data_IF_832331629101
#
_entry.id   IF_832331629101
#
_cell.length_a   1.000
_cell.length_b   1.000
_cell.length_c   1.000
_cell.angle_alpha   90.00
_cell.angle_beta   90.00
_cell.angle_gamma   90.00
#
_symmetry.space_group_name_H-M   'P 1'
#
loop_
_entity.id
_entity.type
_entity.pdbx_description
1 polymer ?
#
# COMPACT_ATOMS: atom_id res chain seq x y z
N UNK A 1 13.35 -19.05 0.16
CA UNK A 1 13.80 -17.14 0.25
C UNK A 1 12.66 -16.51 0.81
N UNK A 2 12.88 -15.51 2.05
CA UNK A 2 11.41 -15.20 2.63
C UNK A 2 11.20 -13.57 1.34
N UNK A 3 10.04 -13.53 1.49
CA UNK A 3 9.60 -12.63 -0.02
C UNK A 3 9.82 -11.32 0.44
N UNK A 4 10.31 -9.69 -0.45
CA UNK A 4 10.62 -8.60 0.04
C UNK A 4 9.19 -8.14 0.79
N UNK A 5 9.51 -7.64 1.50
CA UNK A 5 8.14 -7.14 2.76
C UNK A 5 7.50 -6.10 1.83
N UNK A 6 7.46 -5.34 0.89
CA UNK A 6 5.88 -5.09 -0.20
C UNK A 6 5.34 -5.98 -0.36
N UNK A 7 5.90 -7.38 -1.18
CA UNK A 7 5.05 -8.24 -1.41
C UNK A 7 4.09 -9.26 0.00
N UNK A 8 5.28 -9.11 1.27
CA UNK A 8 4.26 -9.69 2.32
C UNK A 8 3.14 -8.62 2.49
N UNK A 9 2.68 -7.23 2.67
CA UNK A 9 2.39 -6.41 2.61
C UNK A 9 1.00 -6.49 1.66
N UNK A 10 1.47 -6.70 0.60
CA UNK A 10 0.44 -6.93 -0.80
C UNK A 10 -0.19 -8.18 -0.64
N UNK A 11 0.45 -9.26 -0.01
CA UNK A 11 -0.43 -10.32 0.09
C UNK A 11 -1.43 -10.44 1.17
N UNK A 12 -1.01 -9.63 2.69
CA UNK A 12 -1.52 -9.56 3.80
C UNK A 12 -3.11 -8.78 3.64
N UNK A 13 -2.79 -7.32 2.69
CA UNK A 13 -4.05 -6.62 2.24
C UNK A 13 -5.04 -7.42 1.10
N UNK A 14 -4.42 -8.06 0.33
CA UNK A 14 -5.30 -9.24 -0.73
C UNK A 14 -5.92 -10.11 0.57
N UNK A 15 -5.63 -10.88 1.31
CA UNK A 15 -5.80 -11.68 1.98
C UNK A 15 -7.15 -11.19 2.93
N UNK A 16 -6.93 -8.96 3.49
CA UNK A 16 -7.70 -9.17 4.47
C UNK A 16 -9.02 -8.19 3.32
N UNK A 17 -9.23 -8.30 2.14
CA UNK A 17 -10.04 -7.85 1.07
C UNK A 17 -9.69 -6.35 0.98
N UNK A 18 -8.50 -5.82 1.57
CA UNK A 18 -8.31 -4.22 1.46
C UNK A 18 -7.84 -3.75 -0.38
N UNK A 19 -7.88 -4.73 -1.71
CA UNK A 19 -7.68 -4.85 -2.39
C UNK A 19 -9.08 -4.77 -3.34
N UNK A 20 -9.99 -5.61 -2.91
CA UNK A 20 -11.12 -5.73 -3.42
C UNK A 20 -11.41 -4.73 -4.66
N UNK A 21 -11.70 -5.01 -6.05
CA UNK A 21 -12.27 -3.99 -6.96
C UNK A 21 -10.88 -3.30 -7.48
N UNK A 22 -9.75 -3.89 -7.47
CA UNK A 22 -8.69 -2.85 -7.57
C UNK A 22 -7.81 -4.12 -8.57
N UNK A 23 -7.24 -3.57 -9.40
CA UNK A 23 -5.70 -4.35 -10.17
C UNK A 23 -4.53 -4.44 -9.51
N UNK A 24 -4.20 -5.15 -8.44
CA UNK A 24 -3.14 -5.47 -7.60
C UNK A 24 -1.89 -5.34 -8.68
N UNK A 25 -0.65 -4.63 -8.46
CA UNK A 25 0.23 -4.55 -8.76
C UNK A 25 1.35 -4.58 -7.94
N UNK A 26 2.72 -4.31 -8.54
CA UNK A 26 3.80 -4.50 -7.64
C UNK A 26 5.08 -3.90 -8.57
N UNK A 27 5.88 -3.01 -7.91
CA UNK A 27 7.31 -2.23 -8.41
C UNK A 27 7.00 -1.00 -9.44
N UNK A 28 6.27 -1.17 -10.25
CA UNK A 28 5.59 -0.28 -10.86
C UNK A 28 4.31 0.00 -11.76
N UNK A 29 3.42 0.84 -11.79
CA UNK A 29 2.24 0.89 -11.98
C UNK A 29 2.42 0.45 -13.73
N UNK A 30 1.42 -0.42 -14.13
CA UNK A 30 0.85 -0.63 -15.56
C UNK A 30 -0.40 -0.82 -15.68
N UNK A 31 -0.62 0.59 -16.54
CA UNK A 31 -1.90 1.01 -17.26
C UNK A 31 -2.25 -0.39 -18.34
N UNK A 32 -3.67 -0.72 -18.06
CA UNK A 32 -3.94 -1.87 -19.21
C UNK A 32 -5.05 -1.13 -19.87
N UNK A 33 -4.94 0.53 -20.18
CA UNK A 33 -5.77 1.40 -20.90
C UNK A 33 -7.31 1.52 -21.14
N UNK A 34 -7.61 0.69 -20.38
CA UNK A 34 -8.98 0.61 -19.21
C UNK A 34 -9.18 1.95 -19.04
N UNK A 35 -10.07 3.22 -18.93
CA UNK A 35 -10.71 4.32 -18.04
C UNK A 35 -10.99 3.42 -16.82
N UNK A 36 -12.30 2.37 -17.06
CA UNK A 36 -12.87 1.99 -15.68
C UNK A 36 -11.62 0.93 -14.66
N UNK A 37 -10.36 0.56 -15.04
CA UNK A 37 -9.64 0.03 -14.47
C UNK A 37 -8.70 1.16 -13.27
N UNK A 38 -9.14 0.16 -11.94
CA UNK A 38 -8.16 0.86 -10.78
C UNK A 38 -7.25 0.48 -10.59
N UNK A 39 -6.49 0.61 -9.57
CA UNK A 39 -4.82 -0.06 -9.39
C UNK A 39 -4.82 -0.24 -8.03
N UNK A 40 -4.31 -0.79 -7.26
CA UNK A 40 -3.04 -1.19 -6.09
C UNK A 40 -2.00 -1.36 -5.89
N UNK A 41 -0.80 -0.63 -6.02
CA UNK A 41 0.43 -0.82 -6.46
C UNK A 41 1.09 -1.04 -5.50
N UNK A 42 2.04 -2.02 -5.05
CA UNK A 42 3.07 -1.97 -3.83
C UNK A 42 4.64 -1.73 -4.50
N UNK A 43 5.40 -1.15 -3.24
CA UNK A 43 6.91 -0.88 -3.82
C UNK A 43 7.29 -0.48 -2.96
N UNK A 44 8.87 -0.68 -2.59
CA UNK A 44 9.79 -0.41 -1.42
C UNK A 44 9.96 0.40 -2.01
N UNK A 45 10.31 1.40 -0.44
CA UNK A 45 10.15 2.42 -0.76
C UNK A 45 11.38 2.98 1.05
N UNK A 46 12.55 1.90 1.23
CA UNK A 46 13.35 2.48 1.68
C UNK A 46 13.09 1.77 2.77
N UNK A 47 13.68 2.09 3.84
CA UNK A 47 13.54 2.04 5.40
C UNK A 47 14.70 2.07 6.59
N UNK A 48 15.04 2.09 7.92
CA UNK A 48 15.73 2.02 8.76
C UNK A 48 17.27 0.79 8.52
N UNK A 49 17.83 1.06 9.12
CA UNK A 49 18.87 0.14 8.96
C UNK A 49 19.00 -1.47 8.90
N UNK A 50 19.24 -2.24 8.42
CA UNK A 50 19.12 -3.77 8.67
C UNK A 50 20.38 -4.28 9.62
N UNK A 51 20.47 -4.27 10.70
CA UNK A 51 21.47 -4.83 11.52
C UNK A 51 21.10 -6.48 12.17
N UNK A 52 21.92 -7.37 12.37
CA UNK A 52 22.06 -8.48 12.62
C UNK A 52 21.63 -8.58 14.02
N UNK A 53 20.61 -9.43 14.06
CA UNK A 53 19.71 -9.58 15.68
C UNK A 53 18.84 -8.34 16.21
N UNK A 54 19.04 -7.52 14.90
CA UNK A 54 18.57 -5.81 15.41
C UNK A 54 16.89 -5.63 14.18
N UNK A 55 15.59 -5.78 14.84
CA UNK A 55 14.57 -4.90 14.05
C UNK A 55 14.99 -4.17 13.18
N UNK A 56 14.39 -3.78 12.25
CA UNK A 56 14.39 -2.32 11.44
C UNK A 56 12.62 -2.31 10.87
N UNK A 57 12.08 -0.60 10.81
CA UNK A 57 11.18 -0.63 9.54
C UNK A 57 11.92 -0.65 8.58
N UNK A 58 10.66 -0.99 7.78
CA UNK A 58 10.94 -1.40 6.35
C UNK A 58 9.28 -0.32 5.58
N UNK A 59 9.92 0.48 5.11
CA UNK A 59 9.14 1.47 4.07
C UNK A 59 8.20 0.54 2.84
N UNK A 60 6.80 0.70 2.89
CA UNK A 60 6.51 0.09 1.48
C UNK A 60 5.18 1.37 1.38
N UNK A 61 5.53 1.69 -0.04
CA UNK A 61 4.64 3.04 -0.50
C UNK A 61 3.47 1.83 -1.42
N UNK A 62 2.36 2.14 -0.93
CA UNK A 62 0.81 1.95 -1.06
C UNK A 62 0.25 2.68 -2.37
N UNK A 63 0.76 2.62 -4.07
CA UNK A 63 0.00 4.05 -4.66
C UNK A 63 -1.35 3.33 -5.39
N UNK A 64 -2.56 3.94 -4.84
CA UNK A 64 -3.55 3.75 -4.78
C UNK A 64 -4.26 4.71 -5.70
N UNK A 65 -4.38 3.99 -7.38
CA UNK A 65 -5.04 4.61 -8.10
C UNK A 65 -6.72 4.89 -8.74
N UNK A 66 -7.25 5.91 -8.88
CA UNK A 66 -8.41 5.32 -9.05
C UNK A 66 -8.70 5.11 -11.12
N UNK A 67 -9.94 4.87 -11.39
CA UNK A 67 -10.39 4.83 -12.61
C UNK A 67 -10.37 6.05 -12.70
N UNK A 68 -11.39 6.63 -14.24
CA UNK A 68 -11.43 8.13 -14.35
C UNK A 68 -12.94 8.27 -14.05
N UNK A 69 -13.95 7.69 -14.15
CA UNK A 69 -15.02 7.37 -14.25
C UNK A 69 -15.37 7.68 -12.62
N UNK A 70 -14.82 6.97 -11.62
CA UNK A 70 -14.68 7.03 -10.34
C UNK A 70 -14.03 7.11 -9.31
N UNK A 71 -13.72 8.17 -8.88
CA UNK A 71 -12.80 8.48 -8.02
C UNK A 71 -12.94 8.23 -6.47
N UNK A 72 -14.05 8.08 -6.41
CA UNK A 72 -14.34 8.08 -5.01
C UNK A 72 -14.43 6.85 -4.48
N UNK A 73 -14.31 5.47 -5.31
CA UNK A 73 -13.74 4.36 -5.07
C UNK A 73 -12.50 4.35 -4.18
N UNK A 74 -11.39 4.80 -5.02
CA UNK A 74 -10.27 5.28 -4.50
C UNK A 74 -10.15 5.91 -3.37
N UNK A 75 -10.80 6.72 -3.19
CA UNK A 75 -10.95 7.52 -1.70
C UNK A 75 -11.23 6.40 -0.24
N UNK A 76 -12.23 5.99 -1.16
CA UNK A 76 -12.51 4.73 -0.34
C UNK A 76 -11.85 4.05 0.45
N UNK A 77 -10.95 3.14 -0.63
CA UNK A 77 -10.48 2.25 -0.82
C UNK A 77 -8.39 2.85 0.30
N UNK A 78 -8.55 4.18 0.30
CA UNK A 78 -7.48 4.77 0.91
C UNK A 78 -7.81 4.71 2.62
N UNK A 79 -9.10 5.37 2.50
CA UNK A 79 -9.66 5.36 4.13
C UNK A 79 -10.23 4.03 4.59
N UNK A 80 -9.94 2.80 3.87
CA UNK A 80 -10.77 1.82 4.35
C UNK A 80 -8.85 0.97 4.85
N UNK A 81 -7.77 1.41 3.96
CA UNK A 81 -6.40 0.61 4.40
C UNK A 81 -5.76 1.70 5.53
N UNK A 82 -6.08 3.01 5.91
CA UNK A 82 -6.10 4.07 6.91
C UNK A 82 -6.57 3.44 7.96
N UNK A 83 -8.22 3.12 8.37
CA UNK A 83 -8.33 2.23 9.35
C UNK A 83 -8.19 1.14 9.45
N UNK A 84 -8.11 0.56 8.44
CA UNK A 84 -7.53 -1.01 8.96
C UNK A 84 -6.23 -0.78 9.74
N UNK A 85 -5.08 -0.17 9.12
CA UNK A 85 -3.84 -0.31 9.93
C UNK A 85 -4.17 0.76 10.65
N UNK A 86 -4.95 1.79 11.83
CA UNK A 86 -5.29 2.43 12.58
C UNK A 86 -5.80 1.39 13.94
N UNK A 87 -6.50 0.51 13.10
CA UNK A 87 -7.30 -0.49 13.95
C UNK A 87 -6.73 -1.81 14.54
N UNK A 88 -5.52 -1.76 14.14
CA UNK A 88 -4.23 -2.77 14.34
C UNK A 88 -4.32 -2.99 15.57
N UNK A 89 -4.40 -4.05 16.42
CA UNK A 89 -4.00 -4.56 17.49
C UNK A 89 -2.72 -5.65 17.88
N UNK A 90 -1.68 -5.32 18.48
CA UNK A 90 -0.39 -6.49 17.90
C UNK A 90 0.66 -6.31 16.78
N UNK A 91 0.94 -7.26 16.55
CA UNK A 91 1.54 -7.17 15.27
C UNK A 91 1.58 -8.50 13.98
N UNK A 92 1.28 -8.88 13.05
CA UNK A 92 1.55 -10.03 12.62
C UNK A 92 2.26 -10.48 11.82
N UNK A 93 2.77 -11.57 12.08
CA UNK A 93 3.81 -12.68 11.91
C UNK A 93 4.59 -12.02 10.65
N UNK A 94 3.96 -11.35 9.54
CA UNK A 94 4.61 -11.52 8.35
C UNK A 94 5.06 -10.23 8.08
N UNK A 95 4.76 -9.09 8.82
CA UNK A 95 4.85 -7.75 7.88
C UNK A 95 5.31 -7.25 9.98
N UNK A 96 4.87 -7.55 11.15
CA UNK A 96 5.33 -6.80 12.23
C UNK A 96 4.37 -5.35 12.38
N UNK A 97 4.16 -4.94 13.14
CA UNK A 97 3.31 -4.08 13.41
C UNK A 97 2.94 -2.59 12.47
N UNK A 98 1.77 -2.27 11.57
CA UNK A 98 1.55 -1.55 10.91
C UNK A 98 1.77 0.10 11.00
N UNK A 99 1.82 0.68 10.79
CA UNK A 99 2.07 2.04 10.68
C UNK A 99 1.86 3.21 9.25
N UNK A 100 1.13 4.46 9.09
CA UNK A 100 1.17 5.09 8.25
C UNK A 100 2.04 6.21 9.03
N UNK A 101 2.69 6.39 7.80
CA UNK A 101 4.11 7.49 7.79
C UNK A 101 3.26 8.61 7.25
N UNK A 102 3.06 9.57 8.31
CA UNK A 102 2.48 10.80 8.13
C UNK A 102 0.79 10.51 7.87
N UNK A 103 0.31 11.23 7.09
CA UNK A 103 -1.21 11.48 6.99
C UNK A 103 -1.90 11.08 5.45
N UNK A 104 -2.38 11.00 4.96
CA UNK A 104 -3.19 10.83 3.50
C UNK A 104 -2.70 12.00 2.93
N UNK A 105 -1.76 11.90 1.86
CA UNK A 105 -1.61 13.01 1.03
C UNK A 105 -2.59 13.39 0.25
N UNK A 106 -2.46 14.38 -0.12
CA UNK A 106 -3.50 14.88 -1.48
C UNK A 106 -3.06 14.03 -2.94
N UNK A 107 -3.94 13.35 -3.21
CA UNK A 107 -4.24 13.06 -4.39
C UNK A 107 -2.94 13.12 -5.96
N UNK A 108 -2.55 12.82 -6.47
CA UNK A 108 -1.76 13.39 -7.47
C UNK A 108 -2.61 13.29 -8.92
N UNK A 109 -2.98 14.11 -9.54
CA UNK A 109 -3.50 14.11 -11.05
C UNK A 109 -2.38 13.66 -12.00
N UNK A 110 -3.25 12.39 -13.06
CA UNK A 110 -2.30 11.88 -14.25
C UNK A 110 -2.52 13.00 -15.27
N UNK A 111 -1.65 12.78 -16.20
CA UNK A 111 -2.20 13.61 -17.36
C UNK A 111 -3.65 13.23 -18.19
N UNK A 112 -3.78 11.51 -17.83
CA UNK A 112 -4.68 10.93 -18.54
C UNK A 112 -6.36 11.29 -17.59
N UNK A 113 -6.23 11.34 -16.71
CA UNK A 113 -7.50 12.02 -15.64
C UNK A 113 -7.46 11.24 -14.73
N UNK A 114 -6.85 10.53 -13.93
CA UNK A 114 -6.81 10.14 -12.67
C UNK A 114 -6.12 10.20 -11.76
N UNK A 115 -6.67 10.02 -10.58
CA UNK A 115 -5.93 10.28 -9.38
C UNK A 115 -4.95 9.43 -9.02
N UNK A 116 -3.52 9.33 -8.18
CA UNK A 116 -2.65 8.85 -7.27
C UNK A 116 -2.65 9.24 -6.02
N UNK A 117 -2.81 8.43 -5.15
CA UNK A 117 -2.51 8.42 -3.64
C UNK A 117 -1.82 7.41 -3.56
N UNK A 118 -0.92 8.18 -3.11
CA UNK A 118 0.33 7.67 -2.15
C UNK A 118 0.81 7.28 -0.57
N UNK A 119 0.24 5.87 -0.01
CA UNK A 119 0.30 5.89 1.49
C UNK A 119 1.71 5.36 1.38
N UNK A 120 2.38 5.56 2.49
CA UNK A 120 3.62 5.17 3.04
C UNK A 120 3.67 4.59 4.41
N UNK A 121 3.65 3.36 3.84
CA UNK A 121 3.23 2.32 5.60
C UNK A 121 4.78 1.58 5.86
N UNK A 122 4.86 1.74 7.03
CA UNK A 122 5.78 0.93 8.17
C UNK A 122 5.48 -0.11 8.46
N UNK A 123 6.37 -0.95 7.98
CA UNK A 123 6.13 -2.55 8.58
C UNK A 123 7.28 -3.39 9.71
N UNK A 124 7.44 -3.54 10.41
CA UNK A 124 8.35 -3.38 11.82
C UNK A 124 8.33 -4.83 12.36
N UNK A 125 8.49 -5.71 11.07
CA UNK A 125 8.62 -7.01 11.31
C UNK A 125 9.94 -7.60 12.17
N UNK A 126 9.54 -8.42 13.04
CA UNK A 126 11.13 -8.60 14.05
C UNK A 126 11.55 -8.21 15.40
N UNK A 127 10.37 -6.92 15.39
CA UNK A 127 10.43 -5.88 16.68
C UNK A 127 9.74 -7.03 17.58
#
# INVERSE_FOLDING_TARGET
>A
MTPPMYMRLKDLFVTEGLTAGFKVQWRQWRDTGKDTDQFIVFRSSGGTDITFDLGGDWYVMVDVISSKANPDAADAAVNAIVEYISAQSGAYDCVGALRLVGNVPAPIPTEEGRLVTRLLVSCTYGE
#
